data_IF_998613169876
#
_entry.id   IF_998613169876
#
_cell.length_a   1.000
_cell.length_b   1.000
_cell.length_c   1.000
_cell.angle_alpha   90.00
_cell.angle_beta   90.00
_cell.angle_gamma   90.00
#
_symmetry.space_group_name_H-M   'P 1'
#
loop_
_entity.id
_entity.type
_entity.pdbx_description
1 polymer ?
#
# COMPACT_ATOMS: atom_id res chain seq x y z
N UNK A 1 -12.49 27.88 15.39
CA UNK A 1 -13.61 26.72 14.97
C UNK A 1 -12.89 25.27 14.15
N UNK A 2 -12.29 24.22 14.18
CA UNK A 2 -11.67 23.45 13.28
C UNK A 2 -12.71 23.08 12.43
N UNK A 3 -11.76 22.63 11.14
CA UNK A 3 -12.70 22.50 9.73
C UNK A 3 -11.61 20.98 9.26
N UNK A 4 -12.28 20.23 9.65
CA UNK A 4 -12.18 18.84 9.15
C UNK A 4 -12.46 18.21 7.85
N UNK A 5 -11.80 18.45 6.85
CA UNK A 5 -11.58 18.36 5.27
C UNK A 5 -11.13 16.90 4.60
N UNK A 6 -12.16 15.36 4.69
CA UNK A 6 -11.25 14.50 4.66
C UNK A 6 -12.44 13.47 3.85
N UNK A 7 -12.60 12.77 3.01
CA UNK A 7 -12.83 11.65 2.72
C UNK A 7 -13.18 10.43 3.17
N UNK A 8 -14.26 10.03 4.28
CA UNK A 8 -14.07 9.39 5.35
C UNK A 8 -14.40 7.97 3.90
N UNK A 9 -12.99 7.26 4.16
CA UNK A 9 -13.46 6.21 3.06
C UNK A 9 -13.82 4.78 4.35
N UNK A 10 -14.90 4.40 3.96
CA UNK A 10 -14.68 2.69 4.48
C UNK A 10 -14.50 2.04 3.57
N UNK A 11 -13.75 0.97 3.44
CA UNK A 11 -13.50 -0.10 1.77
C UNK A 11 -15.21 -0.64 1.58
N UNK A 12 -16.09 -0.46 1.82
CA UNK A 12 -17.32 -0.67 1.65
C UNK A 12 -18.44 0.66 1.17
N UNK A 13 -17.99 1.68 1.16
CA UNK A 13 -18.28 2.84 1.26
C UNK A 13 -18.68 2.73 -0.22
N UNK A 14 -19.69 2.71 -1.03
CA UNK A 14 -19.88 3.09 -2.46
C UNK A 14 -19.79 4.08 -2.80
N UNK A 15 -19.31 5.12 -3.86
CA UNK A 15 -19.32 6.01 -4.29
C UNK A 15 -20.58 6.95 -3.97
N UNK A 16 -21.91 6.49 -4.33
CA UNK A 16 -22.79 6.89 -3.99
C UNK A 16 -23.51 7.06 -2.99
N UNK A 17 -23.01 7.86 -2.16
CA UNK A 17 -23.24 8.71 -1.00
C UNK A 17 -22.44 9.35 -0.11
N UNK A 18 -21.82 10.23 -0.88
CA UNK A 18 -20.50 11.36 -0.28
C UNK A 18 -21.88 12.20 0.71
N UNK A 19 -21.14 12.29 1.70
CA UNK A 19 -22.10 13.31 2.83
C UNK A 19 -21.73 14.56 2.46
N UNK A 20 -21.80 14.93 1.32
CA UNK A 20 -21.71 16.39 0.87
C UNK A 20 -23.22 17.43 1.69
N UNK A 21 -22.85 18.41 2.68
CA UNK A 21 -23.48 19.13 2.77
C UNK A 21 -24.79 18.90 3.60
N UNK A 22 -24.58 18.88 4.92
CA UNK A 22 -25.58 18.55 5.96
C UNK A 22 -24.91 18.84 7.67
N UNK A 23 -25.88 18.73 8.65
CA UNK A 23 -25.41 18.59 9.54
C UNK A 23 -25.95 16.58 10.44
N UNK A 24 -24.10 16.07 9.97
CA UNK A 24 -24.73 14.44 10.13
C UNK A 24 -23.95 14.57 11.81
N UNK A 25 -24.42 14.12 12.66
CA UNK A 25 -23.95 13.06 13.33
C UNK A 25 -23.64 11.98 13.53
N UNK A 26 -22.04 11.67 14.33
CA UNK A 26 -21.09 10.09 14.18
C UNK A 26 -22.06 9.62 15.51
N UNK A 27 -22.86 9.16 14.96
CA UNK A 27 -23.61 8.26 16.29
C UNK A 27 -22.62 6.57 16.22
N UNK A 28 -22.13 6.59 16.20
CA UNK A 28 -21.02 5.26 16.37
C UNK A 28 -19.49 5.48 16.75
N UNK A 29 -18.45 4.81 17.59
CA UNK A 29 -17.01 5.16 17.73
C UNK A 29 -16.94 5.47 16.31
N UNK A 30 -15.40 6.18 15.78
CA UNK A 30 -14.87 5.42 14.94
C UNK A 30 -14.21 4.20 15.40
N UNK A 31 -14.32 2.92 14.48
CA UNK A 31 -13.69 1.85 14.99
C UNK A 31 -12.24 2.46 15.37
N UNK A 32 -11.38 2.06 16.06
CA UNK A 32 -10.52 2.20 16.34
C UNK A 32 -9.75 0.91 15.61
N UNK A 33 -9.71 1.04 13.90
CA UNK A 33 -8.66 0.48 13.63
C UNK A 33 -6.86 0.77 14.42
N UNK A 34 -6.77 -0.01 15.05
CA UNK A 34 -5.48 -0.20 15.63
C UNK A 34 -4.89 -0.66 14.17
N UNK A 35 -4.45 -0.39 12.93
CA UNK A 35 -3.72 -0.27 12.34
C UNK A 35 -2.26 -0.62 13.21
N UNK A 36 -1.49 -1.55 12.48
CA UNK A 36 -0.17 -1.93 13.30
C UNK A 36 0.51 -0.46 13.19
N UNK A 37 0.98 -0.27 14.43
CA UNK A 37 2.39 0.78 14.26
C UNK A 37 3.15 0.41 13.61
N UNK A 38 3.39 0.83 11.87
CA UNK A 38 4.70 0.77 11.23
C UNK A 38 5.63 1.39 12.34
N UNK A 39 6.79 0.33 12.76
CA UNK A 39 8.07 0.98 12.86
C UNK A 39 9.25 1.41 12.03
N UNK A 40 9.13 0.64 10.55
CA UNK A 40 9.49 1.07 9.17
C UNK A 40 8.66 0.45 8.26
N UNK A 41 8.99 1.30 7.00
CA UNK A 41 8.68 0.82 6.02
C UNK A 41 9.33 -0.21 5.34
N UNK A 42 9.70 -1.41 4.36
CA UNK A 42 10.62 -1.99 3.55
C UNK A 42 9.98 -1.65 1.84
N UNK A 43 11.18 -1.33 1.14
CA UNK A 43 10.72 -1.21 -0.65
C UNK A 43 9.52 -1.94 -0.67
N UNK A 44 9.34 -3.12 -0.27
CA UNK A 44 8.02 -3.75 -0.83
C UNK A 44 6.89 -3.64 -0.87
N UNK A 45 6.25 -3.06 0.84
CA UNK A 45 5.25 -2.30 0.86
C UNK A 45 5.27 -0.44 0.29
N UNK A 46 4.22 -0.93 -0.90
CA UNK A 46 4.07 -0.32 -1.73
C UNK A 46 3.00 1.37 -1.80
N UNK A 47 1.73 0.39 -1.13
CA UNK A 47 0.57 1.08 -0.47
C UNK A 47 1.03 1.80 1.02
N UNK A 48 2.07 1.84 1.71
CA UNK A 48 2.14 2.25 2.66
C UNK A 48 1.19 2.01 4.15
N UNK A 49 0.79 0.77 4.17
CA UNK A 49 0.02 0.05 5.23
C UNK A 49 0.17 -0.70 6.40
N UNK A 50 1.83 -0.98 5.95
CA UNK A 50 2.37 -1.82 7.30
C UNK A 50 2.95 -3.32 6.57
N UNK A 51 2.08 -3.76 6.02
CA UNK A 51 2.63 -4.88 5.64
C UNK A 51 2.76 -4.91 3.98
N UNK A 52 3.27 -6.25 3.82
CA UNK A 52 3.22 -7.10 2.41
C UNK A 52 2.37 -7.99 1.91
N UNK A 53 1.36 -7.36 1.10
CA UNK A 53 0.30 -8.49 0.63
C UNK A 53 -0.11 -8.79 -0.93
N UNK A 54 -1.67 -8.50 -1.00
CA UNK A 54 -1.86 -8.78 -2.32
C UNK A 54 -2.30 -7.13 -3.16
N UNK A 55 -2.12 -6.27 -2.36
CA UNK A 55 -2.55 -4.99 -2.63
C UNK A 55 -0.96 -4.48 -3.47
N UNK A 56 0.05 -4.75 -2.46
CA UNK A 56 1.45 -4.55 -2.58
C UNK A 56 1.72 -5.52 -4.18
N UNK A 57 1.05 -6.57 -4.00
CA UNK A 57 1.60 -7.62 -5.73
C UNK A 57 0.60 -6.72 -6.57
N UNK A 58 -0.07 -6.12 -6.42
CA UNK A 58 -1.05 -5.35 -7.44
C UNK A 58 0.02 -4.73 -8.21
N UNK A 59 0.38 -3.47 -7.56
CA UNK A 59 1.24 -2.44 -7.09
C UNK A 59 2.35 -2.99 -7.88
N UNK A 60 3.23 -3.71 -7.82
CA UNK A 60 4.42 -4.42 -8.58
C UNK A 60 3.84 -5.14 -9.84
N UNK A 61 2.83 -5.83 -10.05
CA UNK A 61 2.20 -6.48 -11.39
C UNK A 61 1.62 -5.37 -12.70
N UNK A 62 1.42 -3.82 -11.97
CA UNK A 62 1.35 -3.23 -12.76
C UNK A 62 2.26 -2.71 -13.42
N UNK A 63 3.80 -2.96 -12.81
CA UNK A 63 5.05 -2.45 -12.95
C UNK A 63 5.70 -3.42 -13.86
N UNK A 64 5.56 -4.66 -13.43
CA UNK A 64 6.52 -6.08 -14.15
C UNK A 64 6.18 -6.06 -15.22
N UNK A 65 7.64 -5.52 -15.97
CA UNK A 65 7.72 -6.35 -17.50
C UNK A 65 8.45 -7.13 -17.56
N UNK A 66 9.94 -7.51 -18.45
CA UNK A 66 11.02 -8.40 -18.46
C UNK A 66 12.11 -7.58 -18.46
N UNK A 67 13.33 -8.66 -18.49
CA UNK A 67 14.48 -8.46 -18.43
C UNK A 67 14.98 -7.32 -18.96
N UNK A 68 15.92 -6.39 -18.89
CA UNK A 68 16.18 -5.51 -19.60
C UNK A 68 15.14 -4.51 -20.47
N UNK A 69 14.00 -4.40 -20.09
CA UNK A 69 12.60 -3.83 -20.10
C UNK A 69 12.40 -2.16 -18.76
N UNK A 70 13.22 -1.37 -19.69
CA UNK A 70 13.19 -0.92 -18.25
C UNK A 70 11.81 0.04 -18.33
N UNK A 71 11.74 0.82 -16.39
CA UNK A 71 10.80 1.02 -16.31
C UNK A 71 10.03 1.91 -16.41
N UNK A 72 8.27 1.84 -16.92
CA UNK A 72 7.63 2.71 -16.99
C UNK A 72 7.75 4.12 -16.12
N UNK A 73 7.09 5.26 -16.27
CA UNK A 73 6.87 6.11 -15.48
C UNK A 73 6.13 5.94 -13.90
N UNK A 74 6.60 5.82 -12.73
CA UNK A 74 6.32 5.86 -11.83
C UNK A 74 6.13 4.44 -11.07
N UNK A 75 7.15 3.60 -11.90
CA UNK A 75 7.24 2.26 -11.07
C UNK A 75 8.94 1.75 -10.81
N UNK A 76 9.46 3.48 -10.83
CA UNK A 76 10.60 3.61 -9.84
C UNK A 76 10.85 2.62 -8.89
N UNK A 77 10.11 2.39 -7.68
CA UNK A 77 9.68 1.83 -6.66
C UNK A 77 10.01 0.23 -6.39
N UNK A 78 9.57 -0.02 -7.87
CA UNK A 78 9.62 -1.87 -8.00
C UNK A 78 10.69 -2.28 -8.83
N UNK A 79 11.75 -1.58 -8.96
CA UNK A 79 12.94 -1.32 -9.25
C UNK A 79 13.82 -2.04 -7.52
N UNK A 80 13.46 -3.20 -7.09
CA UNK A 80 13.48 -3.77 -5.75
C UNK A 80 15.02 -4.37 -5.83
N UNK A 81 15.94 -4.52 -6.84
CA UNK A 81 17.28 -4.87 -7.13
C UNK A 81 18.62 -4.07 -7.69
N UNK A 82 17.86 -2.72 -7.81
CA UNK A 82 18.79 -1.87 -8.54
C UNK A 82 19.19 -1.26 -10.02
N UNK A 83 18.59 -2.38 -10.98
CA UNK A 83 18.98 -2.94 -11.96
C UNK A 83 18.11 -1.88 -13.18
N UNK A 84 17.22 -1.04 -13.56
CA UNK A 84 16.48 -0.09 -13.83
C UNK A 84 15.61 -0.92 -14.31
N UNK A 85 14.74 -2.13 -14.28
CA UNK A 85 13.74 -2.82 -14.85
C UNK A 85 13.07 -3.22 -13.56
N UNK A 86 12.01 -4.11 -13.79
CA UNK A 86 11.22 -4.38 -12.78
C UNK A 86 10.99 -6.08 -13.57
N UNK A 87 11.48 -6.64 -13.15
CA UNK A 87 11.07 -8.28 -13.19
C UNK A 87 11.28 -9.49 -12.46
N UNK A 88 11.64 -10.58 -12.34
CA UNK A 88 11.27 -11.73 -11.83
C UNK A 88 12.40 -11.78 -10.57
N UNK A 89 13.73 -10.78 -10.95
CA UNK A 89 14.87 -10.72 -9.75
C UNK A 89 14.45 -9.68 -8.93
N UNK A 90 13.18 -8.66 -9.39
CA UNK A 90 12.77 -8.13 -7.83
C UNK A 90 11.77 -8.29 -7.19
N UNK A 91 11.01 -9.95 -8.34
CA UNK A 91 9.53 -10.36 -7.39
C UNK A 91 10.75 -11.42 -6.40
N UNK A 92 11.92 -12.02 -6.47
CA UNK A 92 12.77 -12.76 -5.86
C UNK A 92 12.92 -11.66 -4.42
N UNK A 93 12.86 -10.23 -4.69
CA UNK A 93 13.60 -9.70 -3.01
C UNK A 93 11.82 -9.55 -2.95
N UNK A 94 10.54 -8.85 -3.61
CA UNK A 94 9.20 -8.62 -3.22
C UNK A 94 8.65 -9.92 -2.35
N UNK A 95 9.14 -11.08 -2.60
CA UNK A 95 8.52 -12.57 -1.91
C UNK A 95 8.85 -12.72 -1.07
N UNK A 96 10.13 -12.60 -0.31
CA UNK A 96 10.83 -12.62 1.00
C UNK A 96 10.11 -11.82 2.51
N UNK A 97 9.47 -10.53 1.79
CA UNK A 97 8.59 -9.95 2.60
C UNK A 97 7.23 -10.28 2.31
N UNK A 98 6.59 -10.89 1.90
CA UNK A 98 5.29 -11.25 2.17
C UNK A 98 4.97 -11.74 3.39
N UNK A 99 4.23 -10.56 4.16
CA UNK A 99 3.96 -11.18 5.22
C UNK A 99 2.08 -11.55 5.43
N UNK A 100 1.23 -11.00 4.19
CA UNK A 100 0.30 -10.62 4.34
C UNK A 100 -0.76 -9.82 5.06
N UNK A 101 -1.80 -9.35 4.84
CA UNK A 101 -2.92 -8.25 5.10
C UNK A 101 -3.13 -8.34 6.71
N UNK A 102 -2.60 -7.22 7.97
CA UNK A 102 -2.94 -7.23 8.40
C UNK A 102 -1.45 -7.68 9.59
N UNK A 103 -0.35 -8.22 8.78
CA UNK A 103 0.58 -8.65 9.85
C UNK A 103 1.72 -7.98 9.02
N UNK A 104 2.71 -7.18 9.90
CA UNK A 104 3.43 -6.29 9.95
C UNK A 104 4.37 -7.10 9.28
N UNK A 105 5.08 -6.15 8.51
CA UNK A 105 6.23 -7.07 7.78
C UNK A 105 7.43 -6.73 8.44
N UNK A 106 8.45 -8.24 7.87
CA UNK A 106 9.55 -7.91 9.08
C UNK A 106 11.00 -6.61 8.09
N UNK A 107 11.12 -5.93 9.23
CA UNK A 107 11.74 -4.93 8.82
C UNK A 107 13.12 -5.16 7.82
N UNK A 108 14.08 -6.00 8.27
CA UNK A 108 15.15 -6.94 7.29
C UNK A 108 14.55 -8.12 6.21
N UNK A 109 13.73 -7.92 5.40
CA UNK A 109 12.90 -9.14 4.66
C UNK A 109 14.02 -8.78 3.37
N UNK A 110 14.55 -7.75 3.22
CA UNK A 110 15.28 -7.36 1.81
C UNK A 110 16.60 -7.17 2.05
N UNK A 111 17.26 -7.71 2.98
CA UNK A 111 19.09 -7.69 3.44
C UNK A 111 19.62 -8.86 3.03
#
# INVERSE_FOLDING_TARGET
GFTLTGTAGQPDASAANELAGGNYALTGGFWGVALPTCTTFVGPDFDHDCDVDEDDFNAFAACAAGPGVGLGPGCEDKDLDGDSDADSDDFAVFQRCISGANHPVDPNCVD
#
